data_IF_861312741303
#
_entry.id   IF_861312741303
#
_cell.length_a   1.000
_cell.length_b   1.000
_cell.length_c   1.000
_cell.angle_alpha   90.00
_cell.angle_beta   90.00
_cell.angle_gamma   90.00
#
_symmetry.space_group_name_H-M   'P 1'
#
loop_
_entity.id
_entity.type
_entity.pdbx_description
1 polymer ?
#
# COMPACT_ATOMS: atom_id res chain seq x y z
N UNK A 1 -23.95 -37.69 16.99
CA UNK A 1 -23.16 -37.49 15.89
C UNK A 1 -23.16 -35.81 15.64
N UNK A 2 -21.89 -34.60 15.46
CA UNK A 2 -22.28 -33.40 15.10
C UNK A 2 -22.34 -33.69 13.23
N UNK A 3 -23.31 -33.06 12.94
CA UNK A 3 -23.41 -33.01 11.12
C UNK A 3 -22.16 -32.30 10.60
N UNK A 4 -21.51 -31.78 11.30
CA UNK A 4 -20.35 -31.46 11.00
C UNK A 4 -18.80 -31.62 11.54
N UNK A 5 -18.40 -32.85 11.77
CA UNK A 5 -17.57 -33.75 12.18
C UNK A 5 -15.64 -32.85 12.40
N UNK A 6 -15.90 -31.92 10.84
CA UNK A 6 -14.64 -31.52 10.52
C UNK A 6 -14.49 -30.25 10.62
N UNK A 7 -15.16 -29.23 11.05
CA UNK A 7 -15.82 -28.22 11.90
C UNK A 7 -14.78 -27.76 12.72
N UNK A 8 -13.05 -26.96 12.91
CA UNK A 8 -12.52 -26.77 13.83
C UNK A 8 -13.70 -25.11 14.52
N UNK A 9 -13.42 -24.98 15.43
CA UNK A 9 -13.81 -23.90 16.00
C UNK A 9 -13.21 -23.57 17.25
N UNK A 10 -11.86 -22.01 16.84
CA UNK A 10 -10.95 -21.96 18.07
C UNK A 10 -11.14 -20.24 18.35
N UNK A 11 -11.50 -20.60 19.71
CA UNK A 11 -11.61 -19.01 20.44
C UNK A 11 -10.01 -18.64 20.75
N UNK A 12 -9.95 -17.79 19.94
CA UNK A 12 -8.31 -16.79 19.89
C UNK A 12 -8.72 -15.29 19.05
N UNK A 13 -7.85 -14.87 19.16
CA UNK A 13 -7.68 -13.26 17.92
C UNK A 13 -6.77 -14.34 17.08
N UNK A 14 -7.51 -13.62 15.53
CA UNK A 14 -6.79 -14.49 14.52
C UNK A 14 -5.13 -13.98 14.55
N UNK A 15 -4.25 -12.80 14.73
CA UNK A 15 -3.93 -12.41 15.23
C UNK A 15 -2.14 -13.95 16.04
N UNK A 16 -3.23 -14.03 17.20
CA UNK A 16 -2.85 -14.83 18.08
C UNK A 16 -2.79 -16.49 17.30
N UNK A 17 -3.59 -16.76 16.63
CA UNK A 17 -3.31 -17.98 15.68
C UNK A 17 -2.41 -18.48 14.70
N UNK A 18 -2.79 -17.33 14.42
CA UNK A 18 -1.12 -17.33 12.83
C UNK A 18 0.22 -17.35 13.46
N UNK A 19 0.68 -16.09 14.44
CA UNK A 19 1.75 -16.51 15.55
C UNK A 19 1.94 -18.24 15.89
N UNK A 20 0.87 -18.74 16.31
CA UNK A 20 1.17 -20.30 16.71
C UNK A 20 1.21 -21.11 15.09
N UNK A 21 0.64 -20.97 14.97
CA UNK A 21 0.45 -21.77 13.67
C UNK A 21 0.72 -21.29 12.07
N UNK A 22 1.84 -22.41 11.34
CA UNK A 22 2.31 -21.97 10.04
C UNK A 22 1.35 -22.40 8.93
N UNK A 23 -0.04 -22.30 9.39
CA UNK A 23 -0.68 -23.08 8.86
C UNK A 23 -0.94 -21.87 7.51
N UNK A 24 -0.61 -22.21 6.42
CA UNK A 24 -1.47 -21.74 4.86
C UNK A 24 -3.10 -22.37 4.75
N UNK A 25 -3.73 -21.18 3.78
CA UNK A 25 -5.05 -21.33 3.57
C UNK A 25 -5.31 -20.25 2.21
N UNK A 26 -6.41 -21.62 1.58
CA UNK A 26 -6.26 -21.00 -0.20
C UNK A 26 -7.48 -19.97 -0.13
N UNK A 27 -8.16 -19.68 1.45
CA UNK A 27 -9.23 -18.67 1.28
C UNK A 27 -9.50 -18.69 2.34
N UNK A 28 -9.50 -17.28 2.82
CA UNK A 28 -9.51 -16.69 4.31
C UNK A 28 -10.59 -15.43 4.10
N UNK A 29 -11.93 -15.43 4.91
CA UNK A 29 -13.19 -14.84 4.49
C UNK A 29 -13.23 -14.07 5.88
N UNK A 30 -13.19 -12.54 5.97
CA UNK A 30 -13.89 -12.16 7.20
C UNK A 30 -14.35 -11.41 7.16
N UNK A 31 -15.44 -11.62 8.38
CA UNK A 31 -16.72 -10.74 8.46
C UNK A 31 -16.50 -10.22 9.95
N UNK A 32 -16.51 -8.99 9.56
CA UNK A 32 -16.18 -7.94 10.45
C UNK A 32 -17.63 -7.02 10.62
N UNK A 33 -18.35 -7.24 11.49
CA UNK A 33 -19.32 -6.40 11.84
C UNK A 33 -19.27 -4.50 12.14
N UNK A 34 -17.97 -4.60 11.58
CA UNK A 34 -17.31 -2.83 12.06
C UNK A 34 -16.72 -2.43 10.81
N UNK A 35 -16.21 -0.19 11.19
CA UNK A 35 -15.25 -0.28 9.81
C UNK A 35 -14.00 -0.67 10.11
N UNK A 36 -13.42 -0.38 9.18
CA UNK A 36 -12.08 -0.15 8.55
C UNK A 36 -11.06 1.06 8.99
N UNK A 37 -10.49 1.10 9.52
CA UNK A 37 -9.98 0.33 10.95
C UNK A 37 -11.60 0.55 11.81
N UNK A 38 -12.00 -0.50 12.69
CA UNK A 38 -12.55 -0.60 14.08
C UNK A 38 -11.63 0.47 15.39
N UNK A 39 -11.93 0.87 15.81
CA UNK A 39 -11.58 1.35 17.36
C UNK A 39 -11.51 0.35 18.46
N UNK A 40 -13.04 -0.07 18.39
CA UNK A 40 -13.56 -1.34 19.24
C UNK A 40 -12.77 -2.45 20.13
N UNK A 41 -12.53 -2.37 21.08
CA UNK A 41 -12.04 -3.11 21.79
C UNK A 41 -12.19 -4.91 21.27
N UNK A 42 -11.63 -5.84 21.12
CA UNK A 42 -11.45 -7.01 20.58
C UNK A 42 -11.65 -6.92 19.00
N UNK A 43 -12.15 -5.96 18.54
CA UNK A 43 -12.62 -5.93 17.02
C UNK A 43 -11.57 -5.17 16.38
N UNK A 44 -10.02 -5.25 16.26
CA UNK A 44 -9.42 -4.73 15.71
C UNK A 44 -9.39 -4.96 13.96
N UNK A 45 -10.12 -4.79 13.41
CA UNK A 45 -10.51 -5.11 11.78
C UNK A 45 -9.26 -5.23 11.38
N UNK A 46 -8.48 -4.25 10.70
CA UNK A 46 -7.22 -4.09 10.28
C UNK A 46 -6.33 -4.41 10.79
N UNK A 47 -5.91 -4.71 11.73
CA UNK A 47 -4.60 -5.47 12.82
C UNK A 47 -5.18 -7.35 12.49
N UNK A 48 -6.05 -7.64 12.23
CA UNK A 48 -6.53 -8.76 11.66
C UNK A 48 -5.72 -9.50 10.38
N UNK A 49 -6.12 -7.94 9.36
CA UNK A 49 -5.97 -8.05 8.01
C UNK A 49 -4.07 -8.30 8.37
N UNK A 50 -3.59 -7.22 8.86
CA UNK A 50 -2.02 -6.59 9.26
C UNK A 50 -1.35 -8.42 9.55
N UNK A 51 -2.09 -8.95 10.61
CA UNK A 51 -1.35 -9.88 10.98
C UNK A 51 -1.70 -11.22 9.68
N UNK A 52 -2.46 -11.54 9.27
CA UNK A 52 -2.49 -12.55 7.91
C UNK A 52 -1.43 -12.28 6.83
N UNK A 53 -1.25 -10.96 6.43
CA UNK A 53 0.31 -10.41 5.34
C UNK A 53 1.26 -10.86 6.15
N UNK A 54 1.88 -10.29 7.90
CA UNK A 54 2.69 -10.58 8.52
C UNK A 54 3.39 -12.39 8.45
N UNK A 55 2.31 -12.97 8.94
CA UNK A 55 2.66 -14.71 8.51
C UNK A 55 2.53 -15.32 7.66
N UNK A 56 2.05 -14.59 6.36
CA UNK A 56 1.92 -14.90 5.10
C UNK A 56 0.94 -16.08 5.13
N UNK A 57 -0.49 -15.91 5.43
CA UNK A 57 -1.13 -17.08 5.79
C UNK A 57 -1.89 -17.66 4.65
N UNK A 58 -1.80 -16.78 3.52
CA UNK A 58 -2.28 -17.42 2.45
C UNK A 58 -1.50 -18.32 1.48
N UNK A 59 -1.81 -19.15 0.78
CA UNK A 59 -1.40 -19.82 -0.40
C UNK A 59 -0.86 -18.89 -1.64
N UNK A 60 0.07 -19.70 -2.41
CA UNK A 60 0.00 -18.38 -3.79
C UNK A 60 -1.15 -18.81 -4.45
N UNK A 61 -1.66 -17.86 -5.17
CA UNK A 61 -2.85 -17.71 -5.77
C UNK A 61 -4.26 -17.59 -4.45
N UNK A 62 -3.78 -17.16 -3.23
CA UNK A 62 -4.99 -17.26 -2.49
C UNK A 62 -6.33 -16.25 -2.45
N UNK A 63 -6.99 -16.37 -1.98
CA UNK A 63 -8.27 -15.54 -1.55
C UNK A 63 -8.40 -14.79 -0.40
N UNK A 64 -8.46 -13.66 0.06
CA UNK A 64 -8.82 -12.92 0.83
C UNK A 64 -10.07 -11.69 0.46
N UNK A 65 -11.24 -12.77 1.34
CA UNK A 65 -12.67 -11.92 1.11
C UNK A 65 -12.41 -10.90 2.42
N UNK A 66 -12.72 -9.72 2.47
CA UNK A 66 -13.30 -8.68 3.73
C UNK A 66 -15.18 -8.25 3.50
N UNK A 67 -15.54 -8.55 4.45
CA UNK A 67 -16.57 -7.44 4.69
C UNK A 67 -16.62 -6.88 6.09
N UNK A 68 -16.93 -5.47 5.74
CA UNK A 68 -16.89 -3.99 6.24
C UNK A 68 -17.66 -3.34 6.58
N UNK A 69 -18.68 -2.39 7.70
CA UNK A 69 -19.42 -2.18 7.87
C UNK A 69 -19.08 -0.29 7.48
N UNK A 70 -19.77 0.33 6.97
CA UNK A 70 -19.98 2.00 7.53
C UNK A 70 -20.89 2.68 8.35
N UNK A 71 -20.98 2.59 9.57
CA UNK A 71 -21.90 3.09 10.49
C UNK A 71 -21.86 4.44 10.21
N UNK A 72 -23.80 4.64 9.84
CA UNK A 72 -24.33 5.72 10.23
C UNK A 72 -24.06 6.72 10.67
N UNK A 73 -24.88 8.07 10.72
CA UNK A 73 -24.67 9.44 11.91
C UNK A 73 -25.64 9.09 12.89
N UNK A 74 -26.32 8.24 12.86
CA UNK A 74 -27.37 7.82 13.63
C UNK A 74 -26.81 6.92 14.64
N UNK A 75 -26.09 5.87 13.85
CA UNK A 75 -25.47 4.79 14.87
C UNK A 75 -24.95 5.05 15.61
N UNK A 76 -23.77 6.07 15.20
CA UNK A 76 -22.27 6.39 15.71
C UNK A 76 -21.86 7.97 15.02
N UNK A 77 -22.53 8.97 15.52
CA UNK A 77 -21.95 10.40 14.85
C UNK A 77 -20.43 10.43 15.00
N UNK A 78 -19.52 10.22 16.14
CA UNK A 78 -18.12 10.50 16.48
C UNK A 78 -17.72 9.48 14.76
N UNK A 79 -17.80 7.95 14.95
CA UNK A 79 -17.30 6.72 14.42
C UNK A 79 -17.26 7.57 13.12
N UNK A 80 -18.80 7.85 12.49
CA UNK A 80 -18.78 8.26 11.07
C UNK A 80 -18.28 9.64 11.04
N UNK A 81 -17.69 10.98 12.10
CA UNK A 81 -17.31 11.81 11.62
C UNK A 81 -15.63 11.42 10.89
N UNK A 82 -15.21 10.43 11.84
CA UNK A 82 -13.73 10.04 12.16
C UNK A 82 -13.29 9.64 10.64
N UNK A 83 -14.38 8.49 10.09
CA UNK A 83 -14.54 7.28 9.13
C UNK A 83 -14.43 8.91 7.60
N UNK A 84 -14.86 10.10 7.59
CA UNK A 84 -14.79 11.33 7.11
C UNK A 84 -13.35 11.78 6.38
N UNK A 85 -13.10 11.92 7.67
CA UNK A 85 -12.19 12.55 8.05
C UNK A 85 -10.75 11.71 7.45
N UNK A 86 -10.71 10.67 8.11
CA UNK A 86 -9.78 9.21 7.59
C UNK A 86 -9.74 9.15 6.22
N UNK A 87 -10.93 8.93 5.36
CA UNK A 87 -11.40 8.90 4.08
C UNK A 87 -11.03 10.12 3.65
N UNK A 88 -10.96 11.44 3.63
CA UNK A 88 -10.84 12.59 3.07
C UNK A 88 -9.62 12.69 3.04
N UNK A 89 -8.54 12.48 3.90
CA UNK A 89 -6.73 12.20 4.08
C UNK A 89 -6.55 11.45 3.55
N UNK A 90 -6.91 10.23 3.07
CA UNK A 90 -6.46 8.97 2.45
C UNK A 90 -6.98 9.07 0.77
N UNK A 91 -7.95 9.51 0.16
CA UNK A 91 -7.90 9.55 -1.16
C UNK A 91 -7.74 10.96 -1.47
N UNK A 92 -7.09 12.13 -1.23
CA UNK A 92 -6.65 13.18 -1.36
C UNK A 92 -5.80 13.25 -2.30
N UNK A 93 -4.47 12.33 -2.37
CA UNK A 93 -3.84 12.39 -2.33
C UNK A 93 -3.52 11.28 -4.26
N UNK A 94 -4.28 11.18 -3.76
CA UNK A 94 -4.75 9.47 -5.15
C UNK A 94 -4.67 10.26 -6.28
N UNK A 95 -4.06 10.40 -7.01
CA UNK A 95 -4.11 10.60 -8.81
C UNK A 95 -5.35 10.20 -9.73
N UNK A 96 -5.80 9.04 -9.07
CA UNK A 96 -6.68 8.52 -9.93
C UNK A 96 -8.03 8.08 -8.80
N UNK A 97 -9.38 8.43 -8.99
CA UNK A 97 -10.25 7.93 -8.00
C UNK A 97 -10.94 7.01 -9.29
N UNK A 98 -12.30 6.31 -8.46
CA UNK A 98 -13.39 5.78 -9.69
C UNK A 98 -14.42 6.86 -9.66
N UNK A 99 -15.23 6.41 -10.64
CA UNK A 99 -16.70 7.27 -11.83
C UNK A 99 -17.71 6.66 -11.52
N UNK A 100 -17.00 5.45 -11.35
CA UNK A 100 -18.52 4.41 -11.28
C UNK A 100 -19.17 4.14 -13.07
N UNK A 101 -17.92 4.53 -13.94
CA UNK A 101 -18.27 4.40 -15.13
C UNK A 101 -17.89 2.76 -15.49
N UNK A 102 -19.56 1.58 -15.82
CA UNK A 102 -18.91 0.46 -16.40
C UNK A 102 -17.90 0.58 -17.29
N UNK A 103 -17.89 1.14 -18.52
CA UNK A 103 -16.71 1.06 -19.34
C UNK A 103 -15.15 1.24 -18.84
N UNK A 104 -15.69 2.68 -18.15
CA UNK A 104 -13.91 3.06 -17.48
C UNK A 104 -14.30 3.56 -15.53
N UNK A 105 -14.01 2.59 -15.10
CA UNK A 105 -13.96 2.99 -13.82
C UNK A 105 -12.93 3.91 -13.38
N UNK A 106 -12.84 5.28 -14.20
CA UNK A 106 -11.48 5.86 -13.27
C UNK A 106 -11.96 7.12 -13.66
N UNK A 107 -11.94 7.75 -12.78
CA UNK A 107 -11.63 9.38 -13.14
C UNK A 107 -10.39 10.30 -12.35
N UNK A 108 -10.11 11.78 -12.23
CA UNK A 108 -8.68 12.65 -12.32
C UNK A 108 -8.94 12.28 -10.30
N UNK A 109 -7.66 12.56 -9.74
CA UNK A 109 -7.60 12.74 -8.38
C UNK A 109 -8.46 13.98 -7.63
N UNK A 110 -8.80 14.24 -6.56
CA UNK A 110 -8.90 15.41 -5.95
C UNK A 110 -8.20 16.91 -6.36
N UNK A 111 -6.52 16.41 -6.33
CA UNK A 111 -5.60 17.64 -6.57
C UNK A 111 -5.74 17.71 -8.30
N UNK A 112 -5.52 17.17 -8.69
CA UNK A 112 -5.96 17.14 -10.53
C UNK A 112 -6.86 18.39 -10.77
N UNK A 113 -8.41 18.04 -10.28
CA UNK A 113 -9.36 18.21 -9.63
C UNK A 113 -9.38 19.83 -9.76
N UNK A 114 -8.31 20.09 -8.70
CA UNK A 114 -7.91 21.33 -8.38
C UNK A 114 -8.78 21.53 -6.98
N UNK A 115 -9.34 20.39 -6.12
CA UNK A 115 -10.12 20.65 -4.71
C UNK A 115 -9.11 21.32 -4.13
N UNK A 116 -9.76 22.01 -3.04
CA UNK A 116 -8.86 22.71 -1.81
C UNK A 116 -8.92 21.63 -0.72
N UNK A 117 -8.63 21.25 0.22
CA UNK A 117 -8.37 20.45 1.35
C UNK A 117 -10.25 20.16 2.41
N UNK A 118 -10.63 21.65 2.24
CA UNK A 118 -11.80 21.91 2.55
C UNK A 118 -13.32 21.51 1.95
N UNK A 119 -12.96 21.56 0.36
CA UNK A 119 -13.79 21.74 -0.19
C UNK A 119 -13.35 19.99 -1.29
N UNK A 120 -12.23 19.14 -0.80
CA UNK A 120 -12.49 17.83 -0.85
C UNK A 120 -13.03 17.40 0.45
N UNK A 121 -12.91 17.55 1.61
CA UNK A 121 -13.32 16.84 2.83
C UNK A 121 -14.69 16.98 2.68
N UNK A 122 -15.39 18.37 2.69
CA UNK A 122 -16.81 18.40 1.75
C UNK A 122 -17.62 17.35 0.78
N UNK A 123 -16.36 17.49 0.04
CA UNK A 123 -17.23 16.29 -1.12
C UNK A 123 -17.33 14.90 -0.43
N UNK A 124 -16.30 14.63 0.42
CA UNK A 124 -15.82 13.34 0.73
C UNK A 124 -17.30 12.83 1.78
N UNK A 125 -17.69 14.13 2.93
CA UNK A 125 -18.77 13.66 3.35
C UNK A 125 -20.24 13.67 2.69
N UNK A 126 -20.27 14.50 1.93
CA UNK A 126 -21.78 14.62 1.10
C UNK A 126 -22.05 13.22 0.23
N UNK A 127 -20.49 12.50 -0.55
CA UNK A 127 -20.65 11.44 -0.74
C UNK A 127 -19.82 9.89 -0.23
N UNK A 128 -20.13 10.11 1.03
CA UNK A 128 -19.38 9.20 1.79
C UNK A 128 -19.19 7.57 1.83
N UNK A 129 -20.35 7.58 1.09
CA UNK A 129 -20.88 5.71 0.78
C UNK A 129 -20.20 5.03 -0.41
N UNK A 130 -19.67 6.20 -1.33
CA UNK A 130 -18.95 5.44 -2.29
C UNK A 130 -17.28 6.05 -2.26
N UNK A 131 -17.07 7.15 -1.72
CA UNK A 131 -15.76 7.16 -0.98
C UNK A 131 -15.21 6.41 0.36
N UNK A 132 -15.81 5.89 1.03
CA UNK A 132 -15.64 4.48 1.65
C UNK A 132 -15.49 3.23 1.16
N UNK A 133 -16.12 3.10 -0.02
CA UNK A 133 -15.79 2.19 -0.57
C UNK A 133 -14.68 1.76 -1.44
N UNK A 134 -14.34 2.88 -2.14
CA UNK A 134 -12.89 3.48 -3.11
C UNK A 134 -12.00 3.13 -1.83
N UNK A 135 -12.22 3.86 -0.40
CA UNK A 135 -10.85 4.05 0.09
C UNK A 135 -11.03 2.17 0.89
N UNK A 136 -11.70 1.15 1.23
CA UNK A 136 -11.45 0.14 1.90
C UNK A 136 -10.37 -0.36 0.63
N UNK A 137 -10.74 -0.48 -0.55
CA UNK A 137 -10.36 -1.38 -1.79
C UNK A 137 -9.03 -0.88 -2.04
N UNK A 138 -8.62 0.44 -1.89
CA UNK A 138 -6.80 1.24 -1.99
C UNK A 138 -6.46 0.71 -0.69
N UNK A 139 -7.25 0.96 0.38
CA UNK A 139 -6.17 0.41 1.83
C UNK A 139 -5.75 -0.89 1.65
N UNK A 140 -6.97 -1.70 1.14
CA UNK A 140 -6.44 -2.94 1.48
C UNK A 140 -5.12 -3.57 -0.06
N UNK A 141 -5.25 -2.52 -1.02
CA UNK A 141 -4.72 -2.82 -2.15
C UNK A 141 -2.97 -2.09 -1.56
N UNK A 142 -3.07 -0.59 -0.93
CA UNK A 142 -2.10 -0.52 -0.35
C UNK A 142 -1.23 -1.20 0.93
N UNK A 143 -1.90 -1.72 1.77
CA UNK A 143 -1.43 -2.31 2.88
C UNK A 143 -0.99 -3.84 2.94
N UNK A 144 -1.48 -4.55 1.59
CA UNK A 144 -0.88 -5.78 1.00
C UNK A 144 1.00 -5.48 -0.11
N UNK A 145 0.56 -4.39 -0.92
CA UNK A 145 1.66 -4.43 -1.74
C UNK A 145 2.74 -3.47 -1.32
N UNK A 146 2.72 -2.55 -0.71
CA UNK A 146 3.57 -1.69 -0.31
C UNK A 146 3.76 -1.50 1.31
N UNK A 147 2.76 -1.57 2.22
CA UNK A 147 2.97 -0.77 3.46
C UNK A 147 3.17 -1.99 4.71
N UNK A 148 2.24 -3.57 4.67
CA UNK A 148 3.12 -4.27 5.07
C UNK A 148 4.65 -5.12 4.30
N UNK A 149 4.94 -5.06 3.58
CA UNK A 149 6.21 -5.28 2.97
C UNK A 149 7.82 -4.56 3.63
N UNK A 150 7.06 -3.19 3.42
CA UNK A 150 7.93 -2.13 4.16
C UNK A 150 7.53 -2.20 5.69
N UNK A 151 7.17 -2.38 6.65
CA UNK A 151 7.24 -2.55 7.77
C UNK A 151 7.62 -3.60 8.14
N UNK A 152 7.58 -4.85 7.32
CA UNK A 152 7.93 -6.12 7.95
C UNK A 152 9.61 -6.62 7.32
N UNK A 153 9.91 -5.39 7.15
CA UNK A 153 11.37 -5.55 6.18
C UNK A 153 12.54 -4.29 7.08
N UNK A 154 12.29 -4.48 8.83
CA UNK A 154 12.81 -3.68 9.43
C UNK A 154 14.41 -3.70 9.12
N UNK A 155 15.09 -2.53 10.07
CA UNK A 155 16.60 -2.45 10.05
C UNK A 155 17.14 -3.23 10.99
N UNK A 156 17.00 -4.01 11.98
CA UNK A 156 17.22 -4.76 12.79
C UNK A 156 17.10 -6.32 12.33
N UNK A 157 16.58 -6.42 11.01
CA UNK A 157 17.05 -7.51 10.45
C UNK A 157 18.41 -7.88 9.73
N UNK A 158 19.09 -9.32 9.55
CA UNK A 158 19.97 -9.15 9.03
C UNK A 158 20.10 -8.95 7.60
N UNK A 159 18.96 -9.16 6.99
CA UNK A 159 18.81 -9.42 5.59
C UNK A 159 18.63 -7.95 4.68
N UNK A 160 18.26 -6.86 6.07
CA UNK A 160 18.27 -5.44 5.63
C UNK A 160 19.26 -4.92 5.55
N UNK A 161 20.45 -5.41 6.28
CA UNK A 161 22.12 -4.99 5.70
C UNK A 161 22.61 -5.56 4.83
N UNK A 162 22.19 -6.14 3.91
CA UNK A 162 22.41 -6.68 2.32
C UNK A 162 22.21 -6.03 1.39
N UNK A 163 21.61 -5.07 1.95
CA UNK A 163 21.31 -3.92 0.93
C UNK A 163 21.83 -2.51 1.47
N UNK A 164 21.34 -2.35 2.86
CA UNK A 164 21.62 -1.13 2.96
C UNK A 164 22.22 -0.79 4.32
N UNK A 165 23.24 0.07 4.39
CA UNK A 165 24.32 -0.07 5.51
C UNK A 165 23.92 1.72 5.75
N UNK A 166 23.66 1.37 7.21
CA UNK A 166 23.28 2.76 7.74
C UNK A 166 24.05 2.58 9.04
N UNK A 167 25.22 3.81 9.07
CA UNK A 167 26.40 4.31 9.62
C UNK A 167 26.17 5.12 10.98
N UNK A 168 25.16 6.07 10.30
CA UNK A 168 24.43 7.04 11.00
C UNK A 168 22.88 7.46 10.50
N UNK A 169 22.05 7.08 11.42
CA UNK A 169 20.89 7.41 11.94
C UNK A 169 19.72 8.52 11.70
N UNK A 170 21.10 9.38 12.30
CA UNK A 170 20.36 11.16 12.02
C UNK A 170 20.21 11.73 10.69
N UNK A 171 21.67 10.93 9.86
CA UNK A 171 22.02 11.53 8.48
C UNK A 171 20.63 10.91 7.66
N UNK A 172 20.39 9.86 8.13
CA UNK A 172 18.82 9.24 7.37
C UNK A 172 17.62 10.39 7.78
N UNK A 173 17.50 10.38 9.23
CA UNK A 173 16.43 10.94 9.67
C UNK A 173 16.17 11.87 8.63
N UNK A 174 16.96 12.98 8.56
CA UNK A 174 17.08 14.35 8.07
C UNK A 174 16.44 14.23 7.20
N UNK A 175 17.56 13.32 5.91
CA UNK A 175 16.89 12.94 4.88
C UNK A 175 15.35 12.63 4.34
N UNK A 176 15.00 11.80 4.95
CA UNK A 176 13.45 11.45 5.01
C UNK A 176 12.74 12.55 5.21
N UNK A 177 13.11 13.29 6.73
CA UNK A 177 12.22 14.34 6.74
C UNK A 177 12.56 15.51 5.76
N UNK A 178 13.22 16.00 5.52
CA UNK A 178 13.28 16.89 4.07
C UNK A 178 12.14 16.47 3.39
N UNK A 179 11.89 15.09 2.26
CA UNK A 179 10.48 14.42 2.20
C UNK A 179 9.42 15.23 2.32
N UNK A 180 8.74 15.41 3.87
CA UNK A 180 7.85 15.76 4.22
C UNK A 180 7.38 17.13 4.26
N UNK A 181 8.85 17.95 4.36
CA UNK A 181 8.43 19.62 4.25
C UNK A 181 9.44 20.23 3.53
N UNK A 182 9.08 21.52 2.94
CA UNK A 182 10.19 22.49 2.07
C UNK A 182 11.25 23.32 3.27
N UNK A 183 12.55 23.18 3.24
CA UNK A 183 13.13 24.04 3.81
C UNK A 183 13.03 26.30 3.81
N UNK A 184 13.83 26.64 3.86
CA UNK A 184 13.91 28.14 4.10
C UNK A 184 13.71 28.69 3.02
N UNK A 185 14.83 27.44 1.93
CA UNK A 185 15.27 27.83 0.74
C UNK A 185 14.27 27.39 -0.24
N UNK A 186 13.05 26.55 -0.17
CA UNK A 186 12.41 26.14 -0.87
C UNK A 186 12.50 24.46 -1.49
N UNK A 187 13.52 24.10 -0.84
CA UNK A 187 14.03 22.51 -1.01
C UNK A 187 13.59 21.69 -0.47
N UNK A 188 13.35 20.21 -0.41
CA UNK A 188 12.66 19.04 -0.21
C UNK A 188 11.34 19.26 -0.62
N UNK A 189 10.26 18.66 0.17
CA UNK A 189 8.71 18.79 0.40
C UNK A 189 8.16 17.91 -1.12
N UNK A 190 8.74 17.42 -1.04
CA UNK A 190 8.55 16.19 -2.64
C UNK A 190 7.32 15.58 -1.87
N UNK A 191 6.78 15.14 -1.21
CA UNK A 191 5.47 14.52 -0.73
C UNK A 191 4.51 15.16 -1.22
N UNK A 192 4.30 16.80 -0.80
CA UNK A 192 3.89 18.27 -1.17
C UNK A 192 3.49 17.70 -2.43
N UNK A 193 4.72 18.30 -3.12
CA UNK A 193 4.87 18.76 -4.32
C UNK A 193 3.94 17.67 -5.58
N UNK A 194 4.70 16.24 -5.36
CA UNK A 194 4.30 15.19 -6.25
C UNK A 194 3.61 13.63 -4.78
N UNK A 195 2.36 14.31 -4.74
CA UNK A 195 1.98 13.52 -3.14
C UNK A 195 1.15 12.06 -4.49
N UNK A 196 0.81 12.84 -5.42
CA UNK A 196 0.30 11.34 -6.48
C UNK A 196 1.52 9.97 -6.39
N UNK A 197 2.60 10.60 -6.21
CA UNK A 197 3.75 9.20 -6.22
C UNK A 197 4.01 9.00 -4.51
N UNK A 198 3.76 9.90 -3.88
CA UNK A 198 3.63 9.59 -2.27
C UNK A 198 2.51 9.35 -1.49
N UNK A 199 1.41 8.92 -2.04
CA UNK A 199 -0.03 9.53 -1.33
C UNK A 199 0.08 8.32 -0.51
N UNK A 200 0.76 7.69 0.29
CA UNK A 200 0.71 6.73 1.72
C UNK A 200 1.34 7.93 2.25
N UNK A 201 2.63 8.05 2.27
CA UNK A 201 3.64 9.47 3.28
C UNK A 201 2.55 10.74 3.19
N UNK A 202 2.14 11.05 2.22
CA UNK A 202 1.01 11.92 2.40
C UNK A 202 -0.14 12.18 2.95
N UNK A 203 -0.65 10.70 2.98
CA UNK A 203 -1.93 10.60 4.16
C UNK A 203 -1.27 10.15 5.73
N UNK A 204 0.18 9.29 5.22
CA UNK A 204 0.81 9.58 7.16
C UNK A 204 0.83 10.97 7.32
N UNK A 205 1.47 11.87 6.60
CA UNK A 205 1.86 13.06 7.06
C UNK A 205 0.41 14.15 7.60
N UNK A 206 -0.55 13.82 6.86
CA UNK A 206 -1.80 14.59 7.22
C UNK A 206 -2.95 14.16 8.59
N UNK A 207 -1.82 12.88 9.01
CA UNK A 207 -2.90 12.29 10.33
C UNK A 207 -2.49 11.80 11.53
N UNK A 208 -0.48 12.48 11.33
CA UNK A 208 0.25 11.92 12.70
C UNK A 208 0.97 13.30 13.05
N UNK A 209 0.77 13.80 14.39
CA UNK A 209 0.99 15.25 14.54
C UNK A 209 2.95 15.43 14.31
N UNK A 210 3.74 14.49 14.29
CA UNK A 210 4.89 14.75 14.17
C UNK A 210 5.16 15.59 12.52
N UNK A 211 5.02 14.36 11.81
CA UNK A 211 4.91 14.44 10.73
C UNK A 211 4.47 15.32 9.63
N UNK A 212 2.93 15.96 10.28
CA UNK A 212 2.49 17.11 10.35
C UNK A 212 3.28 18.17 10.17
N UNK A 213 3.00 18.32 11.34
CA UNK A 213 4.14 19.46 11.96
C UNK A 213 3.74 20.58 11.70
N UNK A 214 2.11 20.74 11.77
CA UNK A 214 1.44 21.94 11.57
C UNK A 214 1.43 22.65 9.97
N UNK A 215 2.02 22.05 8.83
CA UNK A 215 2.38 22.48 7.74
C UNK A 215 0.80 22.63 7.44
N UNK A 216 0.36 23.81 6.46
CA UNK A 216 -0.67 24.01 6.05
C UNK A 216 -0.96 23.12 4.49
N UNK A 217 0.01 22.49 3.93
CA UNK A 217 -0.27 21.63 3.07
C UNK A 217 -0.49 19.91 3.66
N UNK A 218 -0.98 19.88 4.87
CA UNK A 218 -1.95 18.65 4.88
C UNK A 218 -3.16 19.37 5.96
N UNK A 219 -4.04 18.50 6.11
CA UNK A 219 -5.09 18.71 7.11
C UNK A 219 -4.56 18.86 8.70
N UNK A 220 -5.46 19.45 8.97
CA UNK A 220 -4.93 20.13 10.32
C UNK A 220 -5.90 19.65 11.34
N UNK A 221 -6.88 18.70 11.76
CA UNK A 221 -7.86 17.84 12.01
C UNK A 221 -7.45 17.39 13.26
N UNK A 222 -6.33 16.58 13.01
CA UNK A 222 -5.66 15.89 14.23
C UNK A 222 -5.28 17.37 15.48
N UNK A 223 -4.85 18.47 15.31
CA UNK A 223 -5.01 19.20 16.00
C UNK A 223 -5.81 20.11 16.87
N UNK A 224 -7.16 20.06 16.40
CA UNK A 224 -8.18 20.52 16.50
C UNK A 224 -9.66 19.55 16.96
N UNK A 225 -9.42 18.30 16.70
CA UNK A 225 -9.97 17.29 17.20
C UNK A 225 -8.97 15.75 17.61
N UNK A 226 -9.32 15.38 19.19
CA UNK A 226 -8.56 14.54 20.02
C UNK A 226 -9.02 13.15 19.41
N UNK A 227 -10.16 13.17 19.51
CA UNK A 227 -10.95 11.63 19.29
C UNK A 227 -10.73 11.34 17.76
N UNK A 228 -10.54 12.26 16.69
CA UNK A 228 -9.91 12.10 15.40
C UNK A 228 -8.52 11.70 15.44
N UNK A 229 -7.58 12.19 16.32
CA UNK A 229 -6.22 11.99 16.41
C UNK A 229 -5.93 10.54 16.87
N UNK A 230 -6.52 10.22 17.89
CA UNK A 230 -6.77 9.16 19.08
C UNK A 230 -7.30 7.75 17.53
N UNK A 231 -8.23 8.05 17.05
CA UNK A 231 -8.61 7.26 15.75
C UNK A 231 -7.25 6.78 14.67
N UNK A 232 -6.62 8.04 14.38
CA UNK A 232 -6.13 7.86 13.81
C UNK A 232 -4.24 7.40 13.75
N UNK A 233 -4.07 7.59 15.22
CA UNK A 233 -3.04 6.99 15.47
C UNK A 233 -3.14 5.05 15.59
N UNK A 234 -4.77 4.90 16.17
CA UNK A 234 -5.33 3.37 15.69
C UNK A 234 -5.26 2.96 14.77
N UNK A 235 -5.22 4.04 13.42
CA UNK A 235 -5.49 3.23 11.93
C UNK A 235 -3.78 3.00 11.89
N UNK A 236 -3.10 3.64 11.92
CA UNK A 236 -1.70 3.84 12.02
C UNK A 236 -0.58 2.74 13.02
N UNK A 237 -1.12 2.05 14.36
CA UNK A 237 -1.13 1.20 15.17
C UNK A 237 -1.46 0.01 14.26
N UNK A 238 -2.83 -0.01 13.68
CA UNK A 238 -3.18 -1.79 13.14
C UNK A 238 -2.51 -1.93 12.04
N UNK A 239 -1.97 -1.02 11.58
CA UNK A 239 -1.08 -1.38 10.48
C UNK A 239 0.36 -1.70 10.19
N UNK A 240 0.78 -1.16 10.95
CA UNK A 240 1.97 -2.15 12.20
C UNK A 240 1.73 -3.55 11.99
N UNK A 241 2.74 -4.36 11.52
CA UNK A 241 2.80 -5.41 11.87
C UNK A 241 3.30 -5.99 13.68
N UNK A 242 3.52 -4.42 14.44
CA UNK A 242 4.21 -5.00 15.72
C UNK A 242 2.93 -4.41 16.27
N UNK A 243 2.30 -3.08 15.86
CA UNK A 243 1.13 -2.90 16.95
C UNK A 243 1.65 -0.97 16.97
N UNK A 244 2.63 -0.76 16.40
CA UNK A 244 3.34 0.44 17.06
C UNK A 244 3.47 1.28 15.85
N UNK A 245 2.76 2.55 16.04
CA UNK A 245 2.48 3.55 14.85
C UNK A 245 3.94 4.56 14.45
N UNK A 246 4.35 4.43 15.48
CA UNK A 246 5.99 4.85 15.42
C UNK A 246 6.83 4.18 14.54
N UNK A 247 6.52 3.48 14.65
CA UNK A 247 7.55 2.30 14.46
C UNK A 247 7.06 1.93 13.09
N UNK A 248 5.84 1.75 12.30
CA UNK A 248 5.29 2.32 10.95
C UNK A 248 6.17 2.99 10.34
N UNK A 249 6.01 4.25 10.55
CA UNK A 249 5.43 5.55 10.03
C UNK A 249 7.16 5.41 9.52
N UNK A 250 8.15 5.21 10.71
CA UNK A 250 9.59 4.90 10.35
C UNK A 250 10.09 4.20 9.79
N UNK A 251 9.64 3.06 9.54
CA UNK A 251 9.46 1.64 8.59
C UNK A 251 9.32 1.85 7.05
N UNK A 252 8.15 2.77 7.07
CA UNK A 252 7.70 3.21 5.47
C UNK A 252 8.27 4.27 5.12
N UNK A 253 8.98 5.07 5.80
CA UNK A 253 9.47 6.57 5.44
C UNK A 253 10.85 6.24 4.91
N UNK A 254 11.56 5.32 5.84
CA UNK A 254 12.53 4.87 5.63
C UNK A 254 13.01 3.74 4.05
N UNK A 255 11.85 3.07 4.06
CA UNK A 255 12.26 2.38 2.90
C UNK A 255 11.50 2.99 1.26
N UNK A 256 10.35 3.81 1.92
CA UNK A 256 10.80 5.13 0.19
C UNK A 256 11.19 5.12 0.00
N UNK A 257 12.29 6.24 0.81
CA UNK A 257 13.70 6.94 0.52
C UNK A 257 14.65 6.24 0.16
N UNK A 258 14.76 4.69 0.62
CA UNK A 258 15.98 4.21 0.26
C UNK A 258 15.94 3.21 -1.11
N UNK A 259 14.82 3.17 -1.44
CA UNK A 259 14.38 2.10 -2.41
C UNK A 259 14.12 3.05 -3.79
N UNK A 260 13.88 4.58 -3.35
CA UNK A 260 13.65 5.79 -4.37
C UNK A 260 14.92 6.29 -4.97
N UNK A 261 14.82 6.83 -6.29
CA UNK A 261 16.40 7.77 -6.41
C UNK A 261 16.38 9.46 -6.78
N UNK A 262 17.38 9.83 -6.66
CA UNK A 262 17.64 11.22 -7.20
C UNK A 262 17.67 12.02 -6.14
N UNK A 263 18.04 11.61 -4.73
CA UNK A 263 18.72 12.38 -3.50
C UNK A 263 19.81 11.64 -3.20
N UNK A 264 20.09 11.41 -1.50
CA UNK A 264 21.13 11.01 -1.19
C UNK A 264 21.22 9.44 -0.69
N UNK A 265 19.96 8.74 -0.93
CA UNK A 265 19.56 7.38 -0.35
C UNK A 265 21.23 6.98 -0.85
N UNK A 266 22.11 6.71 -2.02
CA UNK A 266 23.28 6.36 -2.40
C UNK A 266 24.31 6.44 -0.94
N UNK A 267 23.81 6.87 -0.05
CA UNK A 267 25.05 6.78 0.58
C UNK A 267 24.66 6.04 1.92
N UNK A 268 23.60 5.57 2.18
CA UNK A 268 22.89 4.24 2.66
C UNK A 268 23.13 2.76 2.47
N UNK A 269 23.44 2.83 0.53
CA UNK A 269 23.72 1.26 0.16
C UNK A 269 24.83 0.69 0.40
N UNK A 270 24.91 -0.79 0.94
CA UNK A 270 25.79 -1.37 1.15
C UNK A 270 26.72 -1.80 0.11
N UNK A 271 28.35 -2.11 0.31
CA UNK A 271 29.09 -2.24 -0.90
C UNK A 271 28.50 -3.06 -2.14
N UNK A 272 27.30 -4.32 -1.81
CA UNK A 272 27.23 -4.76 -3.19
C UNK A 272 25.95 -4.43 -3.96
N UNK A 273 25.44 -3.07 -2.86
CA UNK A 273 24.24 -2.71 -3.67
C UNK A 273 24.69 -1.16 -4.52
N UNK A 274 26.17 -0.55 -4.14
CA UNK A 274 26.90 0.42 -4.85
C UNK A 274 27.72 0.13 -5.79
N UNK A 275 27.95 -1.16 -6.40
CA UNK A 275 28.30 -1.46 -6.88
C UNK A 275 27.61 -1.76 -8.33
N UNK A 276 26.16 -2.44 -7.84
CA UNK A 276 25.16 -2.11 -8.80
C UNK A 276 24.67 -0.67 -9.46
N UNK A 277 24.37 0.06 -8.27
CA UNK A 277 24.20 1.82 -8.79
C UNK A 277 25.56 2.14 -9.49
N UNK A 278 26.44 1.97 -9.68
CA UNK A 278 27.51 2.05 -10.61
C UNK A 278 27.36 1.97 -11.93
N UNK A 279 26.52 1.19 -11.64
CA UNK A 279 26.43 0.21 -13.93
C UNK A 279 25.27 1.31 -14.14
N UNK A 280 25.56 1.72 -15.21
CA UNK A 280 24.53 2.20 -16.02
C UNK A 280 23.44 1.28 -17.23
N UNK A 281 22.60 1.04 -16.30
CA UNK A 281 21.84 0.30 -16.66
C UNK A 281 20.59 0.12 -17.67
N UNK A 282 20.28 1.36 -17.95
CA UNK A 282 19.38 1.89 -19.23
C UNK A 282 20.31 1.49 -20.68
N UNK A 283 21.85 1.58 -20.51
CA UNK A 283 22.70 1.36 -21.78
C UNK A 283 22.71 -0.58 -21.64
N UNK A 284 22.40 -1.47 -20.49
CA UNK A 284 23.24 -2.72 -20.27
C UNK A 284 21.47 -3.24 -20.74
N UNK A 285 20.43 -2.95 -20.38
CA UNK A 285 19.28 -3.58 -20.49
C UNK A 285 18.64 -3.42 -21.54
N UNK A 286 18.00 -4.37 -22.73
CA UNK A 286 17.40 -3.65 -24.05
C UNK A 286 15.90 -2.80 -23.63
N UNK A 287 16.29 -1.65 -25.04
CA UNK A 287 15.36 -0.19 -24.47
C UNK A 287 13.72 -0.97 -24.80
N UNK A 288 12.83 -0.43 -24.16
CA UNK A 288 11.50 -0.66 -24.66
C UNK A 288 10.70 1.13 -24.85
N UNK A 289 9.29 0.90 -24.12
CA UNK A 289 8.86 2.47 -24.14
C UNK A 289 9.23 3.03 -22.90
N UNK A 290 9.41 2.63 -21.46
CA UNK A 290 10.14 3.03 -20.46
C UNK A 290 11.74 2.70 -20.18
N UNK A 291 12.56 3.51 -19.64
CA UNK A 291 14.03 3.31 -19.48
C UNK A 291 14.05 2.15 -18.24
N UNK A 292 15.17 1.25 -18.17
CA UNK A 292 15.20 0.62 -17.14
C UNK A 292 16.15 1.48 -16.07
N UNK A 293 15.77 1.64 -14.97
CA UNK A 293 16.88 2.54 -13.96
C UNK A 293 17.05 1.63 -12.63
N UNK A 294 17.82 2.50 -11.63
CA UNK A 294 17.96 1.46 -10.95
C UNK A 294 17.39 1.19 -9.38
N UNK A 295 16.20 2.20 -9.20
CA UNK A 295 14.69 2.13 -8.42
C UNK A 295 14.56 0.82 -8.74
N UNK A 296 14.36 0.39 -10.07
CA UNK A 296 13.50 -1.22 -10.27
C UNK A 296 13.85 -2.13 -9.82
N UNK A 297 15.41 -2.34 -9.95
CA UNK A 297 16.44 -2.98 -9.48
C UNK A 297 16.39 -3.62 -7.73
N UNK A 298 16.16 -2.07 -7.40
CA UNK A 298 15.97 -2.07 -5.51
C UNK A 298 14.91 -2.19 -5.33
N UNK A 299 14.10 -2.56 -6.06
CA UNK A 299 12.69 -2.85 -5.93
C UNK A 299 12.48 -4.78 -6.07
N UNK A 300 12.94 -4.81 -7.08
CA UNK A 300 12.83 -6.73 -7.11
C UNK A 300 13.61 -7.15 -6.45
N UNK A 301 14.71 -6.60 -5.47
CA UNK A 301 16.07 -7.11 -4.81
C UNK A 301 15.53 -7.25 -3.05
N UNK A 302 14.55 -6.33 -2.96
CA UNK A 302 13.79 -6.31 -1.72
C UNK A 302 12.52 -6.78 -1.73
N UNK A 303 11.94 -7.01 -2.88
CA UNK A 303 10.78 -7.86 -2.53
C UNK A 303 10.96 -9.67 -2.72
N UNK A 304 11.91 -9.77 -3.65
CA UNK A 304 12.97 -10.99 -3.24
C UNK A 304 13.20 -11.71 -2.34
N UNK A 305 13.26 -10.77 -0.88
CA UNK A 305 13.66 -10.94 0.06
C UNK A 305 12.56 -11.21 1.33
N UNK A 306 11.35 -9.71 0.88
CA UNK A 306 9.97 -9.77 1.59
C UNK A 306 9.10 -10.39 1.01
N UNK A 307 8.91 -11.09 -0.06
CA UNK A 307 7.84 -12.01 -0.79
C UNK A 307 6.64 -11.68 -0.46
N UNK A 308 6.41 -10.32 -1.12
CA UNK A 308 4.86 -9.78 -0.68
C UNK A 308 4.07 -10.37 -1.54
N UNK A 309 2.86 -10.52 -1.24
CA UNK A 309 1.75 -10.94 -2.27
C UNK A 309 1.24 -9.37 -3.06
N UNK A 310 1.03 -9.73 -4.42
CA UNK A 310 0.59 -9.00 -5.24
C UNK A 310 -1.03 -8.91 -5.79
N UNK A 311 -1.80 -7.98 -5.50
CA UNK A 311 -3.08 -8.03 -5.91
C UNK A 311 -3.64 -8.00 -7.70
N UNK A 312 -4.27 -8.98 -7.59
CA UNK A 312 -4.64 -9.50 -9.37
C UNK A 312 -6.31 -8.73 -9.34
N UNK A 313 -5.87 -7.39 -9.74
CA UNK A 313 -6.79 -6.27 -10.02
C UNK A 313 -7.72 -6.66 -10.79
N UNK A 314 -7.86 -7.76 -12.29
CA UNK A 314 -9.04 -8.13 -12.64
C UNK A 314 -9.49 -9.19 -12.49
N UNK A 315 -8.98 -9.89 -11.17
CA UNK A 315 -9.92 -10.76 -10.60
C UNK A 315 -10.87 -10.71 -9.03
N UNK A 316 -10.14 -9.38 -8.54
CA UNK A 316 -10.72 -8.47 -7.68
C UNK A 316 -12.33 -8.54 -8.02
N UNK A 317 -13.34 -8.12 -7.22
CA UNK A 317 -14.94 -8.23 -7.01
C UNK A 317 -14.96 -7.88 -5.80
N UNK A 318 -15.62 -7.22 -6.03
CA UNK A 318 -16.58 -6.03 -4.73
C UNK A 318 -18.13 -5.61 -5.05
N UNK A 319 -18.38 -5.98 -3.74
CA UNK A 319 -19.99 -5.73 -3.49
C UNK A 319 -20.22 -5.00 -2.48
N UNK A 320 -21.76 -4.04 -2.20
CA UNK A 320 -22.01 -3.00 -1.49
C UNK A 320 -23.52 -4.09 -1.51
N UNK A 321 -23.68 -4.02 0.15
CA UNK A 321 -25.51 -4.44 0.23
C UNK A 321 -25.38 -3.51 1.52
N UNK A 322 -26.83 -3.59 1.88
CA UNK A 322 -27.71 -3.19 2.87
C UNK A 322 -27.78 -4.37 4.26
N UNK A 323 -27.05 -4.32 5.12
CA UNK A 323 -27.45 -4.69 6.00
C UNK A 323 -28.40 -4.91 7.26
N UNK A 324 -29.61 -4.50 7.52
CA UNK A 324 -30.75 -3.71 8.10
C UNK A 324 -30.81 -2.26 7.64
N UNK A 325 -29.90 -1.47 8.73
CA UNK A 325 -29.53 -0.35 8.28
C UNK A 325 -28.28 0.18 7.74
N UNK A 326 -27.40 -0.22 8.36
CA UNK A 326 -26.38 -0.34 7.95
C UNK A 326 -25.61 -0.92 6.20
N UNK A 327 -25.03 0.15 5.52
CA UNK A 327 -24.06 -0.05 4.40
C UNK A 327 -22.80 -1.26 4.88
N UNK A 328 -22.58 -2.18 3.41
CA UNK A 328 -20.89 -3.06 3.60
C UNK A 328 -20.82 -2.95 2.49
N UNK A 329 -19.69 -3.22 2.86
CA UNK A 329 -18.74 -3.29 1.75
C UNK A 329 -17.92 -4.35 1.79
N UNK A 330 -17.92 -5.32 0.85
CA UNK A 330 -17.35 -6.69 0.39
C UNK A 330 -16.13 -6.42 -0.21
N UNK A 331 -14.93 -6.78 -0.17
CA UNK A 331 -14.14 -7.32 -1.53
C UNK A 331 -13.48 -8.42 -1.17
N UNK A 332 -13.34 -9.20 -2.24
CA UNK A 332 -12.79 -10.43 -2.84
C UNK A 332 -11.27 -10.18 -3.53
N UNK A 333 -10.34 -10.29 -2.49
CA UNK A 333 -8.59 -9.90 -3.63
C UNK A 333 -8.47 -11.27 -3.81
N UNK A 334 -7.52 -11.52 -4.77
CA UNK A 334 -6.96 -12.58 -5.36
C UNK A 334 -5.54 -12.03 -5.36
N UNK A 335 -4.54 -12.57 -4.74
CA UNK A 335 -3.40 -12.45 -4.15
C UNK A 335 -2.01 -13.77 -4.01
N UNK A 336 -1.26 -13.35 -4.98
CA UNK A 336 0.06 -14.23 -5.67
C UNK A 336 1.24 -13.51 -5.21
N UNK A 337 1.82 -14.35 -4.40
CA UNK A 337 3.29 -14.16 -4.20
C UNK A 337 4.04 -13.93 -5.59
N UNK A 338 3.85 -14.20 -6.35
CA UNK A 338 4.78 -14.17 -7.78
C UNK A 338 5.69 -14.47 -7.91
N UNK A 339 6.24 -15.64 -6.76
CA UNK A 339 7.32 -16.69 -7.13
C UNK A 339 8.13 -16.51 -8.32
N UNK A 340 7.25 -16.91 -9.50
CA UNK A 340 7.59 -17.39 -10.56
C UNK A 340 8.93 -15.99 -11.38
N UNK A 341 8.43 -14.77 -10.62
CA UNK A 341 9.30 -13.54 -10.64
C UNK A 341 10.02 -13.61 -9.98
N UNK A 342 10.37 -13.60 -8.77
CA UNK A 342 10.95 -13.42 -7.74
C UNK A 342 11.73 -14.91 -7.18
N UNK A 343 12.08 -15.63 -7.65
CA UNK A 343 12.64 -17.15 -7.66
C UNK A 343 13.62 -17.51 -8.90
N UNK A 344 13.47 -16.53 -10.05
CA UNK A 344 13.95 -16.68 -11.27
C UNK A 344 14.96 -15.73 -10.89
N UNK A 345 14.71 -14.47 -10.14
CA UNK A 345 16.00 -13.66 -10.27
C UNK A 345 17.05 -13.75 -9.60
N UNK A 346 18.18 -12.98 -9.84
CA UNK A 346 19.64 -13.98 -9.38
C UNK A 346 19.57 -12.75 -8.38
N UNK A 347 20.44 -13.47 -7.19
CA UNK A 347 20.68 -12.62 -5.84
C UNK A 347 21.78 -11.27 -5.84
N UNK A 348 21.43 -10.55 -4.72
CA UNK A 348 22.15 -9.27 -5.61
C UNK A 348 23.38 -9.13 -5.60
N UNK A 349 24.23 -10.31 -5.15
CA UNK A 349 25.97 -10.13 -6.04
C UNK A 349 25.93 -10.63 -7.32
N UNK A 350 24.87 -11.47 -7.81
CA UNK A 350 24.68 -12.28 -9.21
C UNK A 350 23.94 -11.36 -9.93
N UNK A 351 23.16 -10.18 -9.79
CA UNK A 351 22.27 -9.43 -10.09
C UNK A 351 22.59 -9.25 -11.88
N UNK A 352 23.68 -8.68 -11.71
CA UNK A 352 24.72 -8.24 -13.13
C UNK A 352 24.72 -9.05 -13.91
N UNK A 353 25.49 -10.06 -13.64
CA UNK A 353 25.84 -11.24 -14.37
C UNK A 353 24.58 -11.74 -14.93
N UNK A 354 23.48 -12.28 -13.91
CA UNK A 354 22.21 -13.00 -14.17
C UNK A 354 21.54 -12.23 -15.76
N UNK A 355 21.97 -10.60 -15.50
CA UNK A 355 20.68 -10.07 -16.48
C UNK A 355 21.57 -9.57 -17.86
N UNK A 356 22.52 -10.13 -17.62
CA UNK A 356 23.36 -9.88 -19.47
C UNK A 356 22.87 -11.05 -20.23
N UNK A 357 21.99 -11.97 -19.73
CA UNK A 357 21.10 -12.92 -20.82
C UNK A 357 20.00 -12.15 -21.42
N UNK A 358 20.00 -11.99 -22.64
CA UNK A 358 18.83 -10.97 -23.53
C UNK A 358 17.62 -11.76 -23.68
N UNK A 359 17.52 -12.67 -23.52
CA UNK A 359 15.94 -13.64 -22.95
C UNK A 359 15.58 -13.23 -22.09
N UNK A 360 16.07 -13.38 -20.40
CA UNK A 360 16.31 -13.25 -19.62
C UNK A 360 15.87 -12.00 -19.56
N UNK A 361 16.30 -10.70 -20.14
CA UNK A 361 15.78 -8.92 -19.88
C UNK A 361 14.76 -9.13 -20.61
N UNK A 362 14.23 -9.53 -21.69
CA UNK A 362 12.72 -9.67 -22.03
C UNK A 362 11.90 -10.09 -21.04
N UNK A 363 12.15 -11.68 -20.60
CA UNK A 363 10.89 -12.01 -19.82
C UNK A 363 10.57 -11.41 -18.68
N UNK A 364 11.93 -10.60 -17.96
CA UNK A 364 11.76 -9.92 -16.85
C UNK A 364 10.81 -8.81 -17.40
N UNK A 365 11.24 -7.72 -18.06
CA UNK A 365 10.92 -6.92 -18.23
C UNK A 365 9.51 -6.63 -18.61
N UNK A 366 8.98 -7.45 -18.99
CA UNK A 366 7.52 -7.89 -19.48
C UNK A 366 6.77 -8.70 -18.64
N UNK A 367 7.48 -9.02 -17.32
CA UNK A 367 6.55 -9.68 -16.48
C UNK A 367 6.43 -8.04 -15.13
N UNK A 368 7.76 -7.77 -15.36
CA UNK A 368 7.28 -6.31 -14.55
C UNK A 368 6.74 -5.45 -14.92
N UNK A 369 6.65 -5.02 -16.10
CA UNK A 369 5.14 -4.40 -16.94
C UNK A 369 3.77 -5.02 -16.67
N UNK A 370 3.84 -6.56 -16.71
CA UNK A 370 2.26 -6.77 -16.17
C UNK A 370 2.19 -6.54 -14.42
N UNK A 371 3.03 -6.73 -13.82
CA UNK A 371 3.13 -6.50 -12.24
C UNK A 371 3.12 -4.80 -12.04
N UNK A 372 3.22 -3.79 -13.06
CA UNK A 372 2.73 -2.68 -12.81
C UNK A 372 1.00 -2.45 -13.39
N UNK A 373 1.28 -2.84 -14.74
CA UNK A 373 -0.46 -2.35 -14.80
C UNK A 373 -1.43 -3.42 -14.19
N UNK A 374 -1.02 -3.95 -13.33
CA UNK A 374 -2.56 -4.97 -12.54
C UNK A 374 -2.18 -3.04 -11.38
N UNK A 375 -1.75 -2.32 -11.14
CA UNK A 375 -1.45 -1.86 -10.06
C UNK A 375 -1.35 -0.13 -10.29
N UNK A 376 -0.68 0.11 -11.61
CA UNK A 376 -0.68 1.51 -11.79
C UNK A 376 -1.78 2.80 -11.42
N UNK A 377 -3.14 2.64 -12.05
CA UNK A 377 -4.63 3.06 -11.57
C UNK A 377 -4.27 3.11 -10.14
N UNK A 378 -3.98 2.03 -9.07
CA UNK A 378 -4.43 2.21 -7.76
C UNK A 378 -2.60 2.69 -6.73
N UNK A 379 -1.78 2.50 -7.21
CA UNK A 379 -0.47 2.74 -6.52
C UNK A 379 0.37 2.93 -7.61
N UNK A 380 1.35 3.70 -6.97
CA UNK A 380 2.22 4.03 -8.42
C UNK A 380 3.82 4.18 -7.72
N UNK A 381 3.97 3.72 -6.31
CA UNK A 381 4.45 3.76 -5.88
C UNK A 381 5.57 2.93 -5.04
N UNK A 382 5.55 1.79 -6.11
CA UNK A 382 6.92 0.44 -6.37
C UNK A 382 7.23 0.34 -7.51
N UNK A 383 8.06 -0.22 -8.16
CA UNK A 383 7.54 -0.57 -9.97
C UNK A 383 7.21 0.49 -10.76
N UNK A 384 7.31 1.38 -10.75
CA UNK A 384 7.35 2.69 -11.82
C UNK A 384 8.17 2.96 -12.78
N UNK A 385 7.84 3.18 -14.26
CA UNK A 385 8.70 3.01 -15.05
C UNK A 385 8.80 2.00 -15.87
N UNK A 386 8.30 1.01 -16.00
CA UNK A 386 7.97 -0.36 -15.88
C UNK A 386 7.92 -0.96 -18.06
N UNK A 387 6.41 0.47 -18.21
CA UNK A 387 6.03 -0.16 -19.35
C UNK A 387 7.17 -0.58 -20.62
N UNK A 388 6.98 -1.48 -21.28
CA UNK A 388 7.68 -2.80 -22.09
C UNK A 388 6.81 -2.45 -23.42
N UNK A 389 5.57 -1.97 -22.95
CA UNK A 389 4.44 -2.01 -24.26
C UNK A 389 3.41 -0.95 -23.89
N UNK A 390 3.03 0.13 -24.88
CA UNK A 390 1.80 0.85 -24.34
C UNK A 390 0.72 0.44 -23.98
N UNK A 391 0.07 1.19 -22.88
CA UNK A 391 -1.16 0.67 -22.02
C UNK A 391 -2.43 0.48 -23.24
N UNK A 392 -2.19 1.01 -24.17
CA UNK A 392 -3.63 0.98 -25.02
C UNK A 392 -3.56 -0.14 -25.53
N UNK A 393 -2.46 -0.88 -25.67
CA UNK A 393 -2.41 -2.43 -26.44
C UNK A 393 -3.33 -3.12 -26.08
N UNK A 394 -3.89 -3.95 -26.87
CA UNK A 394 -5.39 -5.04 -26.34
C UNK A 394 -4.75 -6.31 -25.45
N UNK A 395 -3.62 -6.50 -25.72
CA UNK A 395 -3.14 -7.32 -24.84
C UNK A 395 -2.33 -7.07 -23.45
N UNK A 396 -1.84 -6.23 -23.21
CA UNK A 396 -1.33 -5.47 -22.43
C UNK A 396 -1.75 -3.85 -22.07
N UNK A 397 -3.13 -4.09 -21.44
CA UNK A 397 -3.86 -2.85 -20.65
C UNK A 397 -3.81 -3.26 -19.79
N UNK A 398 -3.79 -1.33 -19.12
CA UNK A 398 -3.92 -1.61 -17.82
C UNK A 398 -5.11 -2.05 -17.29
N UNK A 399 -5.15 -2.59 -15.83
CA UNK A 399 -6.14 -3.32 -15.22
C UNK A 399 -7.03 -2.55 -14.11
N UNK A 400 -8.09 -2.39 -14.79
CA UNK A 400 -9.17 -1.57 -13.57
C UNK A 400 -10.24 -2.40 -13.32
N UNK A 401 -10.28 -2.15 -11.95
CA UNK A 401 -11.11 -2.53 -11.03
C UNK A 401 -12.90 -2.15 -11.81
N UNK A 402 -13.70 -3.33 -12.10
CA UNK A 402 -15.34 -3.46 -12.19
C UNK A 402 -15.52 -2.67 -11.05
N UNK A 403 -16.97 -1.57 -11.48
CA UNK A 403 -17.43 -0.97 -10.77
C UNK A 403 -18.06 -1.99 -9.56
N UNK A 404 -18.44 -1.47 -8.67
CA UNK A 404 -18.71 -1.86 -7.56
C UNK A 404 -20.40 -3.07 -7.24
N UNK A 405 -20.51 -3.34 -7.55
CA UNK A 405 -21.70 -4.33 -7.72
C UNK A 405 -22.80 -4.11 -6.31
N UNK A 406 -23.70 -3.10 -6.72
CA UNK A 406 -24.91 -3.39 -5.44
C UNK A 406 -25.80 -4.76 -5.26
N UNK A 407 -25.28 -5.46 -4.56
CA UNK A 407 -26.26 -6.53 -3.80
C UNK A 407 -27.61 -6.32 -3.35
N UNK A 408 -28.80 -6.70 -4.02
CA UNK A 408 -30.38 -5.98 -3.71
C UNK A 408 -30.54 -6.96 -2.63
#
# INVERSE_FOLDING_TARGET
>A
SSKFPFIKLIKANVGDFFEVSPQKFDLIYLDFCGPLPSKKAGQKTLKAITSILKYHALSPLGVMITNVSLPSKEQNANEHKNIVNLVASYLYPKSTLESNNPEWNCTDGAISEGYSLDEWHKKVECEIEDFYGQYITRLLVDLISVISPYDNFTSSHSLYKNMFKISNYNDLTKSVNDLFHFDSNGNGGDIIVDSGLFPILWTIASIDKKYNNKDKNYYQDIYCDDDFNDYAQSFLSQMSANGNAHDLIKNISNMHFLLNEGRTENNFYSDSLRNLNKINWYQKVYPFCDLFLFHQIKEVLFRQLSVPYHVNMEKTLRWKYKAKDTNMYMDMLVLDECRYLYDWMPSLDMFYSGMMDIERQFSFRFILDAVAKHRMVYNNEFFYGTASVSKFETDYVEKVLSVRKNII
#
